data_IF_822455793406
#
_entry.id   IF_822455793406
#
_cell.length_a   1.000
_cell.length_b   1.000
_cell.length_c   1.000
_cell.angle_alpha   90.00
_cell.angle_beta   90.00
_cell.angle_gamma   90.00
#
_symmetry.space_group_name_H-M   'P 1'
#
loop_
_entity.id
_entity.type
_entity.pdbx_description
1 polymer ?
#
# COMPACT_ATOMS: atom_id res chain seq x y z
N UNK A 1 -20.28 9.04 2.39
CA UNK A 1 -19.41 7.92 1.85
C UNK A 1 -19.84 8.36 0.13
N UNK A 2 -19.01 8.52 -0.80
CA UNK A 2 -19.46 8.59 -2.44
C UNK A 2 -20.32 7.54 -2.56
N UNK A 3 -21.28 7.87 -3.01
CA UNK A 3 -22.18 6.92 -3.50
C UNK A 3 -21.40 6.31 -5.27
N UNK A 4 -21.74 4.88 -5.36
CA UNK A 4 -21.24 3.87 -6.10
C UNK A 4 -21.28 4.99 -7.97
N UNK A 5 -20.04 4.90 -8.59
CA UNK A 5 -20.54 5.16 -9.66
C UNK A 5 -21.58 4.46 -10.53
N UNK A 6 -22.45 5.09 -11.27
CA UNK A 6 -23.37 3.99 -11.89
C UNK A 6 -23.07 4.94 -13.50
N UNK A 7 -23.29 3.33 -13.96
CA UNK A 7 -22.49 3.33 -15.70
C UNK A 7 -23.36 3.06 -16.16
N UNK A 8 -23.35 3.82 -17.80
CA UNK A 8 -24.31 3.48 -18.56
C UNK A 8 -24.24 1.93 -18.94
N UNK A 9 -25.54 1.45 -19.00
CA UNK A 9 -25.45 -0.08 -19.52
C UNK A 9 -24.09 -0.08 -21.54
N UNK A 10 -23.33 -0.35 -21.56
CA UNK A 10 -22.73 -0.78 -22.67
C UNK A 10 -21.59 -0.26 -22.81
N UNK A 11 -21.09 0.83 -22.00
CA UNK A 11 -20.23 1.57 -21.61
C UNK A 11 -19.04 1.21 -22.29
N UNK A 12 -18.04 1.50 -23.22
CA UNK A 12 -16.86 1.16 -23.70
C UNK A 12 -16.05 1.46 -22.52
N UNK A 13 -14.93 0.54 -22.32
CA UNK A 13 -13.90 0.44 -21.41
C UNK A 13 -13.55 1.85 -21.15
N UNK A 14 -12.82 2.63 -22.15
CA UNK A 14 -12.72 4.13 -21.99
C UNK A 14 -13.32 5.03 -21.25
N UNK A 15 -14.79 5.13 -21.44
CA UNK A 15 -15.58 5.97 -21.00
C UNK A 15 -15.83 5.37 -19.59
N UNK A 16 -15.89 4.00 -19.34
CA UNK A 16 -15.81 3.43 -17.81
C UNK A 16 -14.48 4.00 -16.82
N UNK A 17 -13.32 3.49 -17.45
CA UNK A 17 -11.85 4.37 -16.84
C UNK A 17 -11.90 5.60 -17.25
N UNK A 18 -11.93 6.60 -17.75
CA UNK A 18 -12.95 8.36 -17.63
C UNK A 18 -13.36 8.64 -16.37
N UNK A 19 -14.77 7.73 -16.56
CA UNK A 19 -15.90 8.02 -15.58
C UNK A 19 -15.32 7.65 -13.94
N UNK A 20 -14.49 6.39 -14.07
CA UNK A 20 -14.02 5.94 -12.71
C UNK A 20 -13.00 6.59 -12.11
N UNK A 21 -12.00 7.68 -13.06
CA UNK A 21 -11.02 8.19 -12.82
C UNK A 21 -11.43 9.84 -12.46
N UNK A 22 -12.65 10.19 -13.03
CA UNK A 22 -13.28 11.25 -12.46
C UNK A 22 -13.47 11.47 -10.66
N UNK A 23 -14.48 10.28 -10.81
CA UNK A 23 -15.51 9.82 -9.04
C UNK A 23 -13.71 9.62 -8.44
N UNK A 24 -13.17 9.24 -8.71
CA UNK A 24 -11.95 8.95 -7.92
C UNK A 24 -11.11 10.38 -7.71
N UNK A 25 -10.89 11.18 -8.31
CA UNK A 25 -10.79 12.50 -8.06
C UNK A 25 -11.22 13.40 -6.82
N UNK A 26 -12.49 12.78 -7.05
CA UNK A 26 -13.61 13.44 -6.09
C UNK A 26 -13.54 12.70 -4.67
N UNK A 27 -13.25 11.43 -4.31
CA UNK A 27 -13.31 10.71 -3.16
C UNK A 27 -11.96 10.17 -2.57
N UNK A 28 -11.02 10.95 -2.66
CA UNK A 28 -9.86 10.99 -2.03
C UNK A 28 -10.26 11.12 -0.33
N UNK A 29 -8.99 10.44 -0.11
CA UNK A 29 -9.23 10.45 1.68
C UNK A 29 -8.78 11.63 2.06
N UNK A 30 -9.06 12.15 3.19
CA UNK A 30 -7.85 13.20 3.83
C UNK A 30 -6.38 12.64 3.41
N UNK A 31 -5.38 13.13 3.40
CA UNK A 31 -4.33 13.26 3.30
C UNK A 31 -3.24 13.09 4.95
N UNK A 32 -4.17 13.48 5.93
CA UNK A 32 -3.68 13.67 7.79
C UNK A 32 -3.17 12.05 7.59
N UNK A 33 -1.25 12.14 8.36
CA UNK A 33 -1.19 11.53 8.92
C UNK A 33 -0.36 10.28 8.25
N UNK A 34 -0.70 10.59 6.55
CA UNK A 34 -0.05 9.93 5.72
C UNK A 34 1.47 10.53 4.86
N UNK A 35 2.45 9.82 5.12
CA UNK A 35 3.78 9.94 4.99
C UNK A 35 3.59 10.32 3.09
N UNK A 36 4.71 11.40 2.75
CA UNK A 36 4.82 11.80 1.55
C UNK A 36 4.82 11.06 0.24
N UNK A 37 5.31 10.29 0.55
CA UNK A 37 5.48 9.44 -0.92
C UNK A 37 3.98 8.59 -1.07
N UNK A 38 3.52 7.77 0.22
CA UNK A 38 2.46 7.24 0.19
C UNK A 38 1.18 8.19 -0.38
N UNK A 39 1.39 9.40 -0.20
CA UNK A 39 0.57 10.01 -0.11
C UNK A 39 0.38 10.59 -1.87
N UNK A 40 1.52 11.89 -2.04
CA UNK A 40 1.67 11.91 -3.54
C UNK A 40 1.95 11.14 -4.46
N UNK A 41 3.07 10.27 -4.70
CA UNK A 41 3.55 9.50 -5.48
C UNK A 41 2.36 8.07 -5.63
N UNK A 42 2.47 7.65 -4.72
CA UNK A 42 1.64 6.04 -4.71
C UNK A 42 0.28 6.48 -4.86
N UNK A 43 -0.57 7.43 -4.24
CA UNK A 43 -1.86 7.45 -4.27
C UNK A 43 -2.44 8.07 -5.72
N UNK A 44 -1.53 8.64 -5.91
CA UNK A 44 -1.79 9.25 -7.79
C UNK A 44 -1.43 8.01 -8.22
N UNK A 45 -0.70 7.04 -8.39
CA UNK A 45 -0.52 6.34 -8.88
C UNK A 45 -1.56 4.90 -9.08
N UNK A 46 -1.83 4.71 -7.58
CA UNK A 46 -2.94 3.92 -7.27
C UNK A 46 -4.28 4.55 -7.73
N UNK A 47 -4.33 5.79 -8.17
CA UNK A 47 -5.69 6.53 -8.59
C UNK A 47 -5.80 5.62 -10.03
N UNK A 48 -4.94 5.98 -10.92
CA UNK A 48 -5.20 5.49 -12.44
C UNK A 48 -5.05 4.18 -12.09
N UNK A 49 -4.68 3.02 -11.72
CA UNK A 49 -4.45 1.51 -11.63
C UNK A 49 -6.16 1.67 -10.87
N UNK A 50 -6.13 1.85 -10.35
CA UNK A 50 -7.83 1.55 -9.28
C UNK A 50 -8.61 1.67 -10.84
N UNK A 51 -8.59 3.14 -11.75
CA UNK A 51 -9.58 3.27 -12.34
C UNK A 51 -9.48 2.26 -13.89
N UNK A 52 -8.63 2.09 -14.08
CA UNK A 52 -8.34 0.32 -15.07
C UNK A 52 -8.91 -0.46 -14.29
N UNK A 53 -8.27 -0.84 -13.28
CA UNK A 53 -8.83 -2.40 -12.57
C UNK A 53 -10.56 -2.45 -12.06
N UNK A 54 -11.16 -1.08 -12.42
CA UNK A 54 -12.55 -0.82 -12.13
C UNK A 54 -13.35 -0.70 -13.19
N UNK A 55 -12.90 -0.48 -14.60
CA UNK A 55 -13.12 -0.45 -15.96
C UNK A 55 -13.12 -2.03 -16.46
N UNK A 56 -11.99 -2.68 -16.04
CA UNK A 56 -11.74 -4.12 -16.49
C UNK A 56 -13.17 -4.95 -15.63
N UNK A 57 -13.69 -4.60 -14.64
CA UNK A 57 -14.93 -4.93 -13.49
C UNK A 57 -14.20 -5.63 -12.44
N UNK A 58 -12.64 -5.53 -12.15
CA UNK A 58 -11.83 -6.42 -11.25
C UNK A 58 -12.79 -5.87 -9.82
N UNK A 59 -12.39 -7.12 -9.22
CA UNK A 59 -12.93 -6.79 -7.46
C UNK A 59 -11.80 -6.45 -6.93
N UNK A 60 -11.81 -5.62 -5.74
CA UNK A 60 -10.93 -5.48 -4.41
C UNK A 60 -10.03 -6.29 -4.25
N UNK A 61 -10.93 -7.49 -3.66
CA UNK A 61 -9.99 -8.37 -3.22
C UNK A 61 -9.33 -9.21 -4.37
N UNK A 62 -9.31 -9.05 -5.39
CA UNK A 62 -8.76 -9.38 -6.38
C UNK A 62 -7.53 -8.45 -6.88
N UNK A 63 -7.57 -7.41 -6.73
CA UNK A 63 -6.67 -6.41 -6.51
C UNK A 63 -5.54 -6.26 -5.53
N UNK A 64 -5.97 -6.78 -4.01
CA UNK A 64 -5.25 -7.22 -3.27
C UNK A 64 -4.45 -8.34 -3.68
N UNK A 65 -4.88 -9.60 -4.28
CA UNK A 65 -4.48 -10.59 -4.46
C UNK A 65 -3.26 -9.98 -5.56
N UNK A 66 -3.05 -9.30 -6.37
CA UNK A 66 -2.19 -8.71 -7.42
C UNK A 66 -1.40 -8.02 -6.67
N UNK A 67 -1.75 -6.82 -5.35
CA UNK A 67 -0.79 -6.72 -4.61
C UNK A 67 0.30 -7.40 -3.83
N UNK A 68 -0.23 -8.35 -2.81
CA UNK A 68 0.21 -9.40 -2.51
C UNK A 68 1.43 -10.12 -3.39
N UNK A 69 0.87 -10.44 -4.95
CA UNK A 69 1.93 -11.36 -5.64
C UNK A 69 3.01 -10.94 -5.81
N UNK A 70 3.02 -8.94 -6.23
CA UNK A 70 3.98 -7.88 -6.51
C UNK A 70 4.87 -8.02 -5.25
N UNK A 71 4.43 -7.98 -3.90
CA UNK A 71 5.24 -7.94 -3.14
C UNK A 71 5.51 -9.12 -2.78
N UNK A 72 5.04 -10.11 -3.04
CA UNK A 72 5.87 -11.65 -2.64
C UNK A 72 6.91 -11.53 -3.50
N UNK A 73 6.93 -11.08 -4.70
CA UNK A 73 7.99 -11.70 -6.18
C UNK A 73 9.06 -10.86 -5.80
N UNK A 74 9.09 -9.72 -4.98
CA UNK A 74 10.09 -8.66 -4.26
C UNK A 74 10.95 -9.15 -3.32
N UNK A 75 10.23 -9.75 -2.20
CA UNK A 75 10.64 -10.23 -1.48
C UNK A 75 11.61 -11.94 -1.29
N UNK A 76 10.99 -12.87 -2.69
CA UNK A 76 11.41 -14.18 -3.51
C UNK A 76 12.91 -12.99 -3.70
N UNK A 77 12.63 -12.60 -4.80
CA UNK A 77 14.22 -11.92 -5.82
C UNK A 77 15.18 -11.38 -4.36
N UNK A 78 14.48 -10.31 -3.41
CA UNK A 78 15.54 -10.37 -2.49
C UNK A 78 16.53 -11.24 -1.92
N UNK A 79 15.72 -12.16 -1.87
CA UNK A 79 16.47 -13.39 -0.67
C UNK A 79 16.92 -13.84 -1.42
N UNK A 80 16.18 -14.59 -2.98
CA UNK A 80 17.31 -15.15 -3.97
C UNK A 80 18.66 -15.39 -4.75
N UNK A 81 18.23 -13.71 -4.88
CA UNK A 81 19.59 -13.40 -5.72
C UNK A 81 20.23 -12.66 -4.95
N UNK A 82 21.80 -12.89 -5.83
CA UNK A 82 23.05 -11.98 -5.20
C UNK A 82 22.89 -10.43 -4.99
N UNK A 83 22.82 -9.30 -4.28
CA UNK A 83 22.91 -8.26 -4.40
C UNK A 83 23.18 -7.49 -5.35
N UNK A 84 22.61 -6.57 -6.51
CA UNK A 84 23.09 -6.08 -7.78
C UNK A 84 22.29 -4.84 -7.65
N UNK A 85 22.77 -3.98 -8.46
CA UNK A 85 22.01 -2.35 -8.89
C UNK A 85 20.61 -3.13 -9.53
N UNK A 86 20.36 -3.59 -9.82
CA UNK A 86 19.67 -4.53 -11.47
C UNK A 86 18.56 -5.35 -10.69
N UNK A 87 19.54 -6.22 -9.30
CA UNK A 87 17.96 -7.13 -8.80
C UNK A 87 17.30 -6.24 -7.57
N UNK A 88 18.09 -4.92 -7.05
CA UNK A 88 17.70 -3.97 -6.10
C UNK A 88 16.62 -2.98 -6.89
N UNK A 89 16.64 -2.62 -8.11
CA UNK A 89 15.33 -2.00 -9.17
C UNK A 89 14.38 -3.00 -9.33
N UNK A 90 14.85 -4.26 -9.68
CA UNK A 90 13.52 -5.08 -9.66
C UNK A 90 12.33 -5.24 -8.25
N UNK A 91 13.48 -5.81 -7.19
CA UNK A 91 12.76 -5.41 -5.64
C UNK A 91 11.70 -3.93 -5.40
N UNK A 92 12.59 -3.15 -5.88
CA UNK A 92 12.09 -2.01 -4.91
C UNK A 92 11.02 -1.60 -6.18
N UNK A 93 10.94 -1.73 -7.30
CA UNK A 93 9.72 -1.87 -8.52
C UNK A 93 8.87 -2.63 -7.69
N UNK A 94 8.92 -4.01 -7.93
CA UNK A 94 7.85 -5.02 -7.39
C UNK A 94 7.33 -4.51 -6.18
N UNK A 95 7.79 -4.35 -5.20
CA UNK A 95 7.19 -3.57 -3.62
C UNK A 95 6.42 -2.57 -3.81
N UNK A 96 7.00 -1.45 -4.93
CA UNK A 96 6.50 -0.29 -4.98
C UNK A 96 5.23 -0.21 -5.85
N UNK A 97 5.06 -1.22 -6.20
CA UNK A 97 3.60 -1.79 -7.42
C UNK A 97 2.78 -2.51 -6.65
N UNK A 98 3.20 -3.79 -5.61
CA UNK A 98 2.75 -4.21 -4.70
C UNK A 98 1.99 -2.95 -4.12
N UNK A 99 2.41 -2.17 -3.34
CA UNK A 99 1.78 -0.94 -2.77
C UNK A 99 0.97 -0.16 -3.48
N UNK A 100 1.27 0.25 -4.81
CA UNK A 100 0.15 1.10 -5.49
C UNK A 100 -1.08 0.32 -5.62
N UNK A 101 -1.18 -1.22 -6.18
CA UNK A 101 -1.96 -1.79 -5.86
C UNK A 101 -2.99 -2.26 -4.84
N UNK A 102 -2.17 -2.42 -3.28
CA UNK A 102 -2.81 -2.09 -2.18
C UNK A 102 -3.79 -0.72 -2.30
N UNK A 103 -3.28 0.55 -2.17
CA UNK A 103 -3.67 1.63 -2.00
C UNK A 103 -4.49 1.88 -3.56
N UNK A 104 -4.93 0.75 -4.14
CA UNK A 104 -5.80 0.75 -5.46
C UNK A 104 -7.18 0.23 -5.07
N UNK A 105 -6.74 -0.92 -4.37
CA UNK A 105 -7.85 -1.68 -4.29
C UNK A 105 -9.39 -1.23 -3.32
N UNK A 106 -8.59 -0.60 -2.13
CA UNK A 106 -9.54 0.45 -1.37
C UNK A 106 -10.18 1.64 -2.43
N UNK A 107 -9.69 2.00 -3.32
CA UNK A 107 -10.09 2.53 -4.07
C UNK A 107 -11.36 2.41 -5.51
N UNK A 108 -10.52 1.11 -5.71
CA UNK A 108 -12.37 0.29 -6.28
C UNK A 108 -13.09 0.10 -5.51
N UNK A 109 -13.26 -0.44 -4.18
CA UNK A 109 -14.03 -0.31 -3.30
C UNK A 109 -14.54 0.45 -2.77
N UNK A 110 -14.36 1.57 -2.89
CA UNK A 110 -15.07 3.05 -3.14
C UNK A 110 -16.00 3.19 -4.07
N UNK A 111 -15.31 3.34 -5.63
CA UNK A 111 -16.23 3.67 -6.38
C UNK A 111 -17.26 2.59 -7.01
N UNK A 112 -17.04 1.38 -6.66
CA UNK A 112 -17.76 0.12 -7.06
C UNK A 112 -19.29 -0.14 -6.05
N UNK A 113 -18.96 0.47 -4.85
CA UNK A 113 -19.46 0.43 -3.74
C UNK A 113 -19.31 -0.93 -3.11
N UNK A 114 -18.26 -1.85 -3.72
CA UNK A 114 -18.20 -3.02 -2.98
C UNK A 114 -17.15 -3.46 -1.78
N UNK A 115 -17.42 -2.27 -0.72
CA UNK A 115 -16.81 -2.22 0.42
C UNK A 115 -17.53 -2.75 1.36
N UNK A 116 -16.48 -3.80 1.84
CA UNK A 116 -16.85 -4.90 2.80
C UNK A 116 -15.99 -4.90 4.65
N UNK A 117 -16.42 -5.69 5.53
CA UNK A 117 -15.49 -5.14 6.47
C UNK A 117 -14.44 -6.46 6.17
N UNK A 118 -15.08 -7.35 5.59
CA UNK A 118 -14.08 -8.74 5.36
C UNK A 118 -12.52 -8.17 4.50
N UNK A 119 -13.09 -7.50 3.20
CA UNK A 119 -12.34 -6.64 2.52
C UNK A 119 -11.28 -5.37 3.54
N UNK A 120 -11.78 -4.56 4.16
CA UNK A 120 -11.04 -4.40 5.48
C UNK A 120 -9.69 -4.92 6.67
N UNK A 121 -10.92 -6.37 6.65
CA UNK A 121 -9.77 -7.14 7.65
C UNK A 121 -9.18 -8.25 6.47
N UNK A 122 -8.84 -8.38 5.43
CA UNK A 122 -7.98 -8.92 4.58
C UNK A 122 -6.97 -8.19 4.00
N UNK A 123 -7.02 -6.52 3.78
CA UNK A 123 -6.45 -5.96 3.49
C UNK A 123 -5.29 -5.29 5.23
N UNK A 124 -5.92 -5.27 5.97
CA UNK A 124 -4.79 -5.08 7.40
C UNK A 124 -3.94 -6.23 7.68
N UNK A 125 -4.64 -7.44 7.48
CA UNK A 125 -4.16 -8.79 7.80
C UNK A 125 -3.09 -8.94 6.29
N UNK A 126 -3.27 -8.64 5.60
CA UNK A 126 -1.92 -8.36 4.43
C UNK A 126 -0.83 -7.80 4.65
N UNK A 127 -1.16 -6.30 5.31
CA UNK A 127 -0.52 -5.38 5.70
C UNK A 127 0.62 -6.11 7.00
N UNK A 128 -0.03 -6.18 7.98
CA UNK A 128 0.46 -6.76 8.68
C UNK A 128 1.52 -7.81 8.84
N UNK A 129 1.48 -8.61 7.84
CA UNK A 129 2.60 -9.96 7.17
C UNK A 129 3.53 -8.98 5.83
N UNK A 130 3.17 -8.18 5.27
CA UNK A 130 4.15 -7.44 4.42
C UNK A 130 5.16 -6.66 5.00
N UNK A 131 4.44 -6.02 6.07
CA UNK A 131 5.40 -5.01 6.63
C UNK A 131 6.75 -5.30 7.43
N UNK A 132 6.64 -6.39 8.40
CA UNK A 132 7.85 -7.45 9.06
C UNK A 132 8.23 -8.02 8.12
N UNK A 133 7.93 -8.40 6.76
CA UNK A 133 8.52 -9.36 5.87
C UNK A 133 9.61 -8.87 5.28
N UNK A 134 8.94 -7.43 5.33
CA UNK A 134 9.89 -6.96 4.19
C UNK A 134 11.86 -6.62 4.95
N UNK A 135 11.31 -6.46 6.12
CA UNK A 135 12.57 -5.93 7.41
C UNK A 135 13.13 -7.69 7.71
N UNK A 136 12.66 -8.50 7.70
CA UNK A 136 12.71 -10.09 7.54
C UNK A 136 13.92 -10.82 6.38
N UNK A 137 13.34 -10.45 5.00
CA UNK A 137 13.70 -10.83 4.20
C UNK A 137 15.51 -10.09 3.79
N UNK A 138 15.46 -8.82 4.35
CA UNK A 138 16.44 -8.22 4.37
C UNK A 138 17.45 -8.27 5.45
N UNK A 139 17.34 -9.09 6.20
CA UNK A 139 17.57 -9.48 7.42
C UNK A 139 18.44 -10.63 6.89
N UNK A 140 17.51 -11.60 6.45
CA UNK A 140 17.98 -13.14 5.75
C UNK A 140 18.92 -12.55 4.51
N UNK A 141 18.79 -11.38 3.39
CA UNK A 141 19.42 -11.42 2.54
C UNK A 141 20.79 -10.91 3.19
N UNK A 142 21.15 -10.08 3.75
CA UNK A 142 22.17 -9.45 4.70
C UNK A 142 22.52 -10.84 5.25
N UNK A 143 22.71 -11.80 5.84
CA UNK A 143 23.04 -12.83 6.43
C UNK A 143 23.72 -13.87 5.54
N UNK A 144 23.12 -13.88 4.17
CA UNK A 144 23.35 -14.92 3.56
C UNK A 144 24.60 -13.98 2.14
N UNK A 145 24.30 -13.14 1.89
CA UNK A 145 24.98 -11.96 1.13
C UNK A 145 25.94 -11.03 0.94
N UNK A 146 26.10 -10.67 2.73
CA UNK A 146 26.99 -10.05 3.53
C UNK A 146 27.66 -10.45 4.86
N UNK A 147 27.48 -11.24 5.52
CA UNK A 147 27.52 -11.76 6.81
C UNK A 147 28.16 -11.41 7.83
N UNK A 148 29.66 -10.35 6.80
CA UNK A 148 30.39 -9.58 7.40
C UNK A 148 29.84 -8.23 8.43
N UNK A 149 28.87 -7.87 7.63
CA UNK A 149 27.68 -6.27 7.90
C UNK A 149 26.35 -6.72 8.55
N UNK A 150 26.50 -8.39 9.78
CA UNK A 150 25.66 -8.60 10.34
C UNK A 150 25.13 -7.79 11.28
N UNK A 151 25.31 -7.10 11.75
CA UNK A 151 24.72 -5.26 12.64
C UNK A 151 24.05 -5.19 11.41
N UNK A 152 23.87 -5.02 10.41
CA UNK A 152 22.51 -4.66 9.34
C UNK A 152 21.58 -5.27 9.35
N UNK A 153 21.81 -6.45 9.88
CA UNK A 153 20.47 -7.69 9.72
C UNK A 153 19.89 -7.14 11.44
N UNK A 154 20.38 -6.81 12.20
CA UNK A 154 19.91 -6.42 14.02
C UNK A 154 19.44 -5.45 13.31
N UNK A 155 19.86 -4.38 12.80
CA UNK A 155 18.88 -3.27 12.59
C UNK A 155 17.94 -3.46 11.70
N UNK A 156 17.36 -4.32 10.59
CA UNK A 156 16.21 -4.50 9.92
C UNK A 156 15.73 -5.08 10.71
N UNK A 157 16.09 -5.99 12.15
CA UNK A 157 14.83 -6.76 12.68
C UNK A 157 13.97 -5.54 13.58
N UNK A 158 15.30 -4.86 14.26
CA UNK A 158 14.87 -4.24 14.82
C UNK A 158 13.65 -3.01 14.76
N UNK A 159 13.90 -2.71 13.39
CA UNK A 159 13.29 -1.90 12.71
C UNK A 159 11.71 -2.22 12.31
N UNK A 160 11.70 -3.63 11.89
CA UNK A 160 10.99 -4.25 11.52
C UNK A 160 9.66 -4.66 12.55
N UNK A 161 10.66 -4.90 13.93
CA UNK A 161 9.49 -4.54 15.44
C UNK A 161 9.13 -3.33 15.31
N UNK A 162 9.83 -2.44 15.49
CA UNK A 162 9.40 -0.85 15.97
C UNK A 162 8.28 -0.99 14.81
N UNK A 163 8.44 -1.09 13.27
CA UNK A 163 7.47 -0.78 12.22
C UNK A 163 5.95 -1.37 12.78
N UNK A 164 5.68 -2.74 13.23
CA UNK A 164 4.93 -3.73 13.43
C UNK A 164 3.97 -3.45 14.38
N UNK A 165 4.93 -2.82 15.64
CA UNK A 165 4.20 -1.87 16.60
C UNK A 165 3.46 -0.94 16.01
N UNK A 166 4.34 0.10 15.45
CA UNK A 166 3.55 1.26 14.52
C UNK A 166 2.63 1.34 13.89
N UNK A 167 2.45 -0.14 13.03
CA UNK A 167 1.54 -0.29 12.10
C UNK A 167 0.45 -0.86 13.05
N UNK A 168 0.11 -1.37 14.13
CA UNK A 168 -1.08 -2.34 15.07
C UNK A 168 -1.35 -0.66 15.84
N UNK A 169 -0.67 0.01 16.29
CA UNK A 169 -1.07 1.33 17.02
C UNK A 169 -2.13 1.58 16.15
N UNK A 170 -1.55 2.49 15.16
CA UNK A 170 -2.17 2.91 14.26
C UNK A 170 -3.87 2.41 13.51
N UNK A 171 -3.98 1.44 13.45
CA UNK A 171 -4.99 0.49 13.05
C UNK A 171 -6.23 0.83 14.43
N UNK A 172 -5.55 0.69 15.78
CA UNK A 172 -6.29 0.70 16.87
C UNK A 172 -6.71 1.96 17.21
N UNK A 173 -5.39 3.04 16.88
CA UNK A 173 -5.93 4.58 17.00
C UNK A 173 -7.27 4.84 15.88
N UNK A 174 -7.22 4.29 14.39
CA UNK A 174 -7.98 4.76 13.50
C UNK A 174 -9.74 3.74 14.25
N UNK A 175 -9.43 2.44 14.76
CA UNK A 175 -10.62 2.29 15.27
C UNK A 175 -11.14 3.00 16.33
N UNK A 176 -10.74 3.32 17.32
CA UNK A 176 -10.95 3.83 18.24
C UNK A 176 -11.59 5.32 18.37
N UNK A 177 -10.92 6.44 17.05
CA UNK A 177 -11.08 7.53 16.84
C UNK A 177 -12.63 7.38 16.19
N UNK A 178 -12.72 6.01 15.23
CA UNK A 178 -14.03 5.60 14.59
C UNK A 178 -15.13 5.72 15.47
N UNK A 179 -14.82 4.33 16.42
CA UNK A 179 -15.66 4.06 18.25
C UNK A 179 -15.80 5.33 18.53
N UNK A 180 -15.58 6.47 18.54
CA UNK A 180 -16.19 7.61 19.33
C UNK A 180 -16.46 8.14 18.25
N UNK A 181 -16.76 8.31 17.47
CA UNK A 181 -17.63 9.23 16.25
C UNK A 181 -16.98 10.54 15.80
N UNK A 182 -15.43 10.64 16.01
CA UNK A 182 -14.82 11.53 16.14
C UNK A 182 -14.19 12.03 14.27
N UNK A 183 -14.16 12.65 13.92
CA UNK A 183 -13.51 12.73 12.51
C UNK A 183 -12.28 12.69 12.90
N UNK A 184 -11.29 12.41 11.68
CA UNK A 184 -9.96 12.43 12.07
C UNK A 184 -9.36 13.94 11.54
N UNK A 185 -8.28 14.73 12.36
CA UNK A 185 -8.13 15.59 12.41
C UNK A 185 -7.07 15.96 11.08
N UNK A 186 -7.06 16.96 10.67
CA UNK A 186 -6.67 16.88 8.82
C UNK A 186 -4.89 17.56 9.30
N UNK A 187 -3.75 16.32 9.06
CA UNK A 187 -2.74 17.28 9.48
C UNK A 187 -2.41 17.77 8.86
N UNK A 188 -1.16 18.78 8.69
CA UNK A 188 -0.61 19.53 7.35
C UNK A 188 0.67 19.09 6.77
N UNK A 189 0.78 19.52 5.58
CA UNK A 189 2.06 18.95 4.89
C UNK A 189 3.35 18.76 6.05
N UNK A 190 3.79 19.04 6.49
CA UNK A 190 4.55 19.28 7.36
C UNK A 190 4.88 18.05 7.72
N UNK A 191 3.61 17.11 8.34
CA UNK A 191 3.46 16.18 9.28
C UNK A 191 4.17 15.31 8.27
N UNK A 192 3.65 15.30 6.61
CA UNK A 192 3.87 14.06 5.63
C UNK A 192 5.58 13.85 5.57
N UNK A 193 6.18 15.03 5.72
CA UNK A 193 7.50 15.04 5.16
C UNK A 193 8.55 14.49 6.99
N UNK A 194 7.73 14.63 8.03
CA UNK A 194 8.04 13.93 9.43
C UNK A 194 8.14 13.01 9.33
N UNK A 195 7.02 11.67 8.93
CA UNK A 195 6.92 10.65 8.67
C UNK A 195 7.52 10.12 7.50
N UNK A 196 8.36 10.54 6.74
CA UNK A 196 9.55 9.84 5.27
C UNK A 196 9.79 8.65 5.90
N UNK A 197 10.86 9.05 7.27
CA UNK A 197 11.49 7.68 7.51
C UNK A 197 10.46 7.07 7.45
N UNK A 198 9.36 6.90 8.10
CA UNK A 198 8.46 5.41 8.15
C UNK A 198 7.35 5.25 6.80
N UNK A 199 7.82 5.76 5.94
CA UNK A 199 7.23 5.31 4.81
C UNK A 199 7.77 4.62 4.09
N UNK A 200 6.48 3.27 3.89
CA UNK A 200 6.76 1.94 3.16
C UNK A 200 7.21 2.32 1.64
N UNK A 201 6.90 3.33 0.93
CA UNK A 201 7.44 3.66 -0.17
C UNK A 201 8.40 4.36 -0.62
N UNK A 202 9.34 4.98 0.31
CA UNK A 202 10.29 5.33 0.51
C UNK A 202 11.55 3.71 1.24
N UNK A 203 11.06 3.01 1.87
CA UNK A 203 11.36 1.81 2.25
C UNK A 203 12.14 0.68 0.93
N UNK A 204 11.04 1.16 0.23
CA UNK A 204 11.00 0.02 -1.25
C UNK A 204 12.55 0.63 -2.36
N UNK A 205 12.90 1.68 -1.88
CA UNK A 205 13.85 2.20 -2.76
C UNK A 205 15.13 2.39 -2.26
#
# INVERSE_FOLDING_TARGET
MSLPVVLEPGASWGTRFTTYRAALAAAQKPGAGVPAYMRWVNRGAARVAAAACAAFGWTPNFVSFISVCFSTLGLIVLVALEPAWWTGLIVGTSLAVGFMFDSADGQVSRVTGASSKMGEWVDHVADAFRSPAIHFCTAAAVMVYRPESWWLAIVALVYGWVTSGQFLSQILAEQFVRAAGRKQTRGGNLRSFILLPTDPGVVCW
#
